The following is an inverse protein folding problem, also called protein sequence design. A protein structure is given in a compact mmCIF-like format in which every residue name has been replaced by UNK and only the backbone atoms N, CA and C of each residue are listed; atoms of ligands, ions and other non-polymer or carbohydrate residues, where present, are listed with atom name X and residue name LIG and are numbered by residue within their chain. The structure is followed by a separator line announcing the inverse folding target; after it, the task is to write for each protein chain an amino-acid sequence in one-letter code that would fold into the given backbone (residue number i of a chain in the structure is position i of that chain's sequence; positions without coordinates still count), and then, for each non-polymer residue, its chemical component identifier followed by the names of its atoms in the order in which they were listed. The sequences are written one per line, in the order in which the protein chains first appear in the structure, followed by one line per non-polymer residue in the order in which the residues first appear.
data_IF_087248836673
#
_entry.id   IF_087248836673
#
_cell.length_a   1.000
_cell.length_b   1.000
_cell.length_c   1.000
_cell.angle_alpha   90.00
_cell.angle_beta   90.00
_cell.angle_gamma   90.00
#
_symmetry.space_group_name_H-M   'P 1'
#
loop_
_entity.id
_entity.type
_entity.pdbx_description
1 polymer ?
#
# COMPACT_ATOMS: atom_id res chain seq x y z
N UNK A 1 -34.65 32.10 -17.88
CA UNK A 1 -33.36 31.70 -18.26
C UNK A 1 -32.82 30.66 -16.95
N UNK A 2 -33.31 29.37 -16.64
CA UNK A 2 -32.95 28.46 -15.32
C UNK A 2 -32.09 27.49 -16.03
N UNK A 3 -31.83 26.82 -17.29
CA UNK A 3 -31.36 26.01 -17.96
C UNK A 3 -29.71 25.72 -17.23
N UNK A 4 -29.10 26.90 -17.43
CA UNK A 4 -28.19 27.42 -17.21
C UNK A 4 -27.54 27.21 -15.72
N UNK A 5 -28.02 27.71 -15.00
CA UNK A 5 -27.86 27.58 -13.36
C UNK A 5 -27.83 26.05 -12.86
N UNK A 6 -28.66 24.99 -13.27
CA UNK A 6 -28.59 23.70 -13.06
C UNK A 6 -27.61 22.96 -13.77
N UNK A 7 -27.35 23.46 -15.05
CA UNK A 7 -26.24 22.42 -15.74
C UNK A 7 -24.68 23.31 -15.01
N UNK A 8 -24.91 24.52 -14.35
CA UNK A 8 -23.26 24.38 -13.61
C UNK A 8 -23.23 23.73 -12.47
N UNK A 9 -24.32 23.44 -11.41
CA UNK A 9 -24.75 22.89 -10.54
C UNK A 9 -24.48 21.44 -10.62
N UNK A 10 -24.93 20.93 -11.86
CA UNK A 10 -24.47 19.27 -11.98
C UNK A 10 -23.25 19.15 -12.37
N UNK A 11 -23.05 19.75 -13.08
CA UNK A 11 -21.10 20.13 -13.05
C UNK A 11 -19.99 19.98 -12.02
N UNK A 12 -20.46 20.71 -10.93
CA UNK A 12 -20.10 21.01 -10.05
C UNK A 12 -20.15 19.58 -9.16
N UNK A 13 -21.68 19.09 -8.75
CA UNK A 13 -21.83 17.70 -8.55
C UNK A 13 -20.79 16.73 -8.91
N UNK A 14 -21.27 16.70 -10.37
CA UNK A 14 -20.10 15.77 -11.06
C UNK A 14 -18.48 15.67 -10.73
N UNK A 15 -18.01 16.86 -10.75
CA UNK A 15 -16.76 16.94 -10.09
C UNK A 15 -16.07 16.76 -8.95
N UNK A 16 -16.98 17.04 -8.19
CA UNK A 16 -16.52 17.10 -6.51
C UNK A 16 -16.79 15.27 -6.27
N UNK A 17 -17.90 14.63 -7.06
CA UNK A 17 -17.68 12.98 -6.63
C UNK A 17 -16.78 12.37 -7.78
N UNK A 18 -15.95 13.10 -8.29
CA UNK A 18 -14.92 12.42 -9.34
C UNK A 18 -13.83 12.56 -8.43
N UNK A 19 -13.66 13.55 -8.55
CA UNK A 19 -12.19 13.99 -7.40
C UNK A 19 -11.77 13.26 -6.57
N UNK A 20 -12.48 12.36 -5.30
CA UNK A 20 -11.88 11.04 -4.69
C UNK A 20 -11.55 9.91 -5.39
N UNK A 21 -11.83 9.49 -6.20
CA UNK A 21 -11.71 8.09 -6.94
C UNK A 21 -10.18 8.24 -7.08
N UNK A 22 -10.01 9.51 -7.53
CA UNK A 22 -8.10 9.47 -7.93
C UNK A 22 -6.75 9.65 -6.56
N UNK A 23 -7.64 9.61 -5.30
CA UNK A 23 -6.76 9.65 -4.11
C UNK A 23 -6.15 8.44 -4.22
N UNK A 24 -4.86 7.79 -4.49
CA UNK A 24 -4.52 6.25 -3.75
C UNK A 24 -4.33 6.33 -2.52
N UNK A 25 -5.46 4.98 -2.05
CA UNK A 25 -5.42 4.68 -0.82
C UNK A 25 -4.26 4.43 -0.04
N UNK A 26 -3.69 5.36 0.92
CA UNK A 26 -2.54 5.22 1.61
C UNK A 26 -2.62 4.06 2.32
N UNK A 27 -2.42 2.20 2.16
CA UNK A 27 -2.87 1.25 3.06
C UNK A 27 -1.69 0.08 2.30
N UNK A 28 -0.26 0.60 2.06
CA UNK A 28 0.45 -0.83 1.76
C UNK A 28 1.91 0.28 2.28
N UNK A 29 2.13 -0.44 3.16
CA UNK A 29 3.63 -0.22 3.81
C UNK A 29 4.31 -0.97 2.53
N UNK A 30 3.68 -1.70 1.79
CA UNK A 30 4.55 -2.65 0.88
C UNK A 30 3.61 -3.22 -0.25
N UNK A 31 3.04 -2.25 -1.12
CA UNK A 31 1.89 -2.73 -2.12
C UNK A 31 2.42 -3.42 -2.73
N UNK A 32 4.43 -3.67 -3.42
CA UNK A 32 4.05 -4.32 -4.94
C UNK A 32 5.46 -4.47 -4.38
N UNK A 33 6.32 -5.34 -5.69
CA UNK A 33 7.66 -5.55 -5.43
C UNK A 33 8.43 -4.15 -5.35
N UNK A 34 9.42 -4.33 -4.60
CA UNK A 34 10.53 -3.22 -4.10
C UNK A 34 9.84 -2.20 -3.48
N UNK A 35 8.72 -2.13 -2.86
CA UNK A 35 7.77 -1.18 -2.47
C UNK A 35 7.08 -0.26 -2.95
N UNK A 36 6.92 1.36 -2.89
CA UNK A 36 6.02 1.83 -3.04
C UNK A 36 6.71 2.93 -4.05
N UNK A 37 8.28 2.67 -3.70
CA UNK A 37 9.56 3.38 -4.31
C UNK A 37 10.20 2.55 -5.60
N UNK A 38 9.51 1.11 -5.56
CA UNK A 38 10.04 0.48 -6.25
C UNK A 38 11.63 0.51 -6.32
N UNK A 39 11.71 0.97 -5.09
CA UNK A 39 13.71 0.54 -4.81
C UNK A 39 13.94 -0.34 -4.22
N UNK A 40 13.37 -1.18 -3.08
CA UNK A 40 13.32 -2.02 -2.20
C UNK A 40 13.68 -1.01 -0.68
N UNK A 41 13.77 0.05 -0.46
CA UNK A 41 13.81 0.61 0.64
C UNK A 41 12.33 1.15 1.07
N UNK A 42 12.39 0.72 2.80
CA UNK A 42 11.48 1.02 3.31
C UNK A 42 11.28 2.48 3.98
N UNK A 43 10.41 3.13 3.66
CA UNK A 43 10.57 4.73 4.40
C UNK A 43 10.05 4.77 5.46
N UNK A 44 9.92 3.91 6.21
CA UNK A 44 9.90 3.63 7.64
C UNK A 44 10.99 3.61 8.37
N UNK A 45 10.52 4.43 9.28
CA UNK A 45 11.80 5.44 10.34
C UNK A 45 11.49 4.94 11.68
N UNK A 46 10.74 3.90 11.98
CA UNK A 46 10.76 3.37 13.25
C UNK A 46 12.18 2.89 13.74
N UNK A 47 12.97 3.20 15.39
CA UNK A 47 14.51 2.74 15.21
C UNK A 47 14.59 2.05 15.42
N UNK A 48 15.68 0.87 14.62
CA UNK A 48 15.87 -0.16 14.69
C UNK A 48 16.26 -0.25 16.23
N UNK A 49 16.08 -1.72 17.15
CA UNK A 49 16.96 -1.77 18.45
C UNK A 49 18.68 -1.75 18.25
N UNK A 50 19.02 -1.31 18.95
CA UNK A 50 20.55 -1.39 18.63
C UNK A 50 21.72 -2.35 19.04
N UNK A 51 20.94 -3.68 19.96
CA UNK A 51 21.27 -4.43 20.35
C UNK A 51 19.83 -5.14 20.01
N UNK A 52 20.06 -6.87 19.89
CA UNK A 52 19.04 -7.46 19.94
C UNK A 52 19.25 -8.63 21.64
N UNK A 53 18.15 -8.84 22.11
CA UNK A 53 18.27 -9.87 23.64
C UNK A 53 19.24 -10.50 23.18
N UNK A 54 19.78 -11.39 24.80
CA UNK A 54 20.87 -12.19 24.00
C UNK A 54 20.47 -13.99 24.46
N UNK A 55 18.92 -13.92 24.97
CA UNK A 55 17.96 -15.13 24.50
C UNK A 55 17.31 -15.20 23.14
N UNK A 56 17.88 -13.64 22.28
CA UNK A 56 17.12 -13.83 20.80
C UNK A 56 16.09 -13.46 21.24
N UNK A 57 15.06 -12.89 19.86
CA UNK A 57 13.87 -12.50 19.86
C UNK A 57 12.83 -13.47 19.74
N UNK A 58 11.76 -13.35 20.47
CA UNK A 58 10.80 -14.15 20.41
C UNK A 58 9.92 -14.34 18.99
N UNK A 59 9.96 -15.40 18.24
CA UNK A 59 9.46 -16.20 17.07
C UNK A 59 7.85 -15.68 17.12
N UNK A 60 7.37 -14.96 16.49
CA UNK A 60 5.42 -14.64 16.37
C UNK A 60 5.04 -15.00 15.74
N UNK A 61 5.61 -15.51 14.41
CA UNK A 61 5.03 -16.45 12.98
C UNK A 61 6.60 -17.83 12.53
N UNK A 62 5.82 -18.25 12.06
CA UNK A 62 6.92 -19.38 11.36
C UNK A 62 5.69 -19.98 10.20
N UNK A 63 6.20 -20.15 8.87
CA UNK A 63 5.40 -20.61 7.73
C UNK A 63 5.83 -21.69 8.16
N UNK A 64 4.86 -23.21 7.48
CA UNK A 64 4.93 -24.30 7.00
C UNK A 64 5.83 -24.43 6.03
N UNK A 65 5.84 -25.42 5.18
CA UNK A 65 6.47 -26.04 3.88
C UNK A 65 5.81 -25.34 2.70
N UNK A 66 6.39 -24.69 1.91
CA UNK A 66 5.96 -23.97 0.78
C UNK A 66 6.42 -25.03 -0.60
N UNK A 67 5.38 -25.80 -0.82
CA UNK A 67 5.60 -26.82 -2.38
C UNK A 67 6.20 -25.90 -3.04
N UNK A 68 7.99 -25.98 -3.99
CA UNK A 68 7.99 -25.44 -5.10
C UNK A 68 8.22 -26.52 -6.04
N UNK A 69 7.68 -26.01 -7.03
CA UNK A 69 7.64 -26.81 -8.43
C UNK A 69 9.19 -26.01 -9.23
N UNK A 70 9.86 -26.93 -9.65
CA UNK A 70 11.18 -26.20 -10.12
C UNK A 70 12.16 -25.49 -9.70
N UNK A 71 12.43 -25.39 -8.11
CA UNK A 71 13.23 -24.51 -7.77
C UNK A 71 12.77 -23.22 -7.52
N UNK A 72 11.62 -22.48 -7.54
CA UNK A 72 11.27 -21.45 -7.13
C UNK A 72 9.72 -21.50 -7.59
N UNK A 73 9.07 -21.80 -9.01
CA UNK A 73 7.84 -21.55 -9.38
C UNK A 73 7.84 -20.22 -10.22
N UNK A 74 6.33 -20.26 -11.09
CA UNK A 74 6.62 -19.33 -11.96
C UNK A 74 5.55 -17.99 -11.29
N UNK A 75 7.13 -17.03 -10.64
CA UNK A 75 6.54 -15.64 -10.31
C UNK A 75 6.54 -14.44 -11.23
#
# INVERSE_FOLDING_TARGET
MPRRRLSRLMKKLLLAAVLPAFIPAFSADWNQWRGPGRNGVSQDTTPIAEKFPDEGMKQVWESGFIPSNEYGGHG
#
